data_IF_361240942363
#
_entry.id   IF_361240942363
#
_cell.length_a   1.000
_cell.length_b   1.000
_cell.length_c   1.000
_cell.angle_alpha   90.00
_cell.angle_beta   90.00
_cell.angle_gamma   90.00
#
_symmetry.space_group_name_H-M   'P 1'
#
loop_
_entity.id
_entity.type
_entity.pdbx_description
1 polymer ?
#
# COMPACT_ATOMS: atom_id res chain seq x y z
N UNK A 1 -16.48 -1.89 8.83
CA UNK A 1 -15.28 -1.15 8.31
C UNK A 1 -14.63 -1.83 7.07
N UNK A 2 -14.16 -1.24 6.14
CA UNK A 2 -13.25 -1.95 4.99
C UNK A 2 -11.99 -2.48 5.79
N UNK A 3 -11.69 -3.80 5.82
CA UNK A 3 -10.13 -4.34 5.97
C UNK A 3 -9.19 -3.45 5.12
N UNK A 4 -8.21 -2.48 5.59
CA UNK A 4 -6.72 -2.57 4.54
C UNK A 4 -6.84 -3.97 4.16
N UNK A 5 -5.93 -3.20 2.74
CA UNK A 5 -4.89 -4.00 2.77
C UNK A 5 -3.37 -3.34 2.34
N UNK A 6 -2.28 -4.02 2.38
CA UNK A 6 -1.20 -3.22 2.05
C UNK A 6 -0.62 -4.21 1.10
N UNK A 7 -0.06 -3.68 0.30
CA UNK A 7 0.27 -3.78 -1.42
C UNK A 7 1.85 -3.36 -1.46
N UNK A 8 2.63 -4.28 -1.54
CA UNK A 8 4.51 -3.67 -1.85
C UNK A 8 4.39 -4.15 -3.44
N UNK A 9 4.89 -3.18 -3.92
CA UNK A 9 5.40 -3.33 -5.47
C UNK A 9 6.47 -2.98 -5.43
N UNK A 10 7.10 -4.04 -6.38
CA UNK A 10 9.09 -3.26 -6.68
C UNK A 10 8.41 -3.20 -8.57
N UNK A 11 9.31 -2.18 -8.85
CA UNK A 11 9.07 -1.72 -10.15
C UNK A 11 10.65 -1.91 -10.69
N UNK A 12 10.36 -2.09 -11.99
CA UNK A 12 12.18 -1.52 -12.59
C UNK A 12 12.86 -0.36 -12.84
N UNK A 13 11.89 0.63 -12.58
CA UNK A 13 12.03 2.32 -13.08
C UNK A 13 11.85 2.54 -11.57
N UNK A 14 11.95 3.72 -10.93
CA UNK A 14 11.22 4.50 -9.63
C UNK A 14 10.04 5.19 -10.16
N UNK A 15 9.29 5.13 -9.69
CA UNK A 15 7.88 5.71 -9.82
C UNK A 15 7.43 6.49 -8.44
N UNK A 16 7.02 7.78 -9.11
CA UNK A 16 6.44 8.85 -7.67
C UNK A 16 5.13 7.99 -7.65
N UNK A 17 5.25 9.14 -6.01
CA UNK A 17 3.73 8.58 -5.23
C UNK A 17 2.53 9.33 -6.41
N UNK A 18 3.10 10.71 -6.54
CA UNK A 18 1.28 11.10 -7.46
C UNK A 18 0.96 10.44 -8.52
N UNK A 19 1.50 9.45 -8.90
CA UNK A 19 1.26 8.77 -10.02
C UNK A 19 -0.35 8.36 -9.67
N UNK A 20 -0.61 8.04 -7.99
CA UNK A 20 -1.72 6.82 -7.78
C UNK A 20 -2.58 7.97 -7.03
N UNK A 21 -2.33 9.17 -7.26
CA UNK A 21 -3.11 10.44 -6.79
C UNK A 21 -4.76 10.15 -7.31
N UNK A 22 -6.03 10.11 -6.68
CA UNK A 22 -6.95 9.84 -7.64
C UNK A 22 -7.35 8.33 -7.90
N UNK A 23 -6.53 7.66 -7.51
CA UNK A 23 -6.74 5.67 -8.00
C UNK A 23 -7.96 5.45 -6.79
N UNK A 24 -9.09 4.97 -7.21
CA UNK A 24 -10.50 4.41 -6.18
C UNK A 24 -9.55 3.53 -5.62
N UNK A 25 -9.97 3.71 -3.74
CA UNK A 25 -9.40 2.77 -2.45
C UNK A 25 -7.59 3.07 -2.34
N UNK A 26 -7.00 3.42 -3.03
CA UNK A 26 -5.88 4.27 -2.68
C UNK A 26 -5.80 5.18 -1.17
N UNK A 27 -5.34 4.96 -0.27
CA UNK A 27 -5.04 5.83 1.11
C UNK A 27 -4.16 5.90 0.83
N UNK A 28 -3.30 5.74 0.80
CA UNK A 28 -1.46 6.19 1.18
C UNK A 28 -0.74 5.28 0.40
N UNK A 29 0.30 6.04 0.15
CA UNK A 29 1.28 5.45 -0.78
C UNK A 29 3.05 5.95 -0.40
N UNK A 30 3.74 5.03 0.04
CA UNK A 30 5.19 5.25 0.34
C UNK A 30 5.71 4.88 -1.06
N UNK A 31 6.65 5.34 -1.18
CA UNK A 31 7.81 5.59 -2.11
C UNK A 31 8.97 5.27 -1.93
N UNK A 32 10.16 4.10 -1.75
CA UNK A 32 11.01 4.35 -1.49
C UNK A 32 12.31 3.23 -2.81
N UNK A 33 12.89 4.26 -3.20
CA UNK A 33 13.82 3.54 -4.24
C UNK A 33 12.67 2.88 -5.71
N UNK A 34 13.09 1.41 -5.39
CA UNK A 34 12.00 0.96 -6.85
C UNK A 34 11.49 0.41 -5.97
N UNK A 35 10.65 0.76 -4.94
CA UNK A 35 9.68 0.12 -4.15
C UNK A 35 8.32 0.76 -3.82
N UNK A 36 7.60 0.71 -3.69
CA UNK A 36 5.73 1.10 -3.28
C UNK A 36 5.45 0.27 -2.19
N UNK A 37 5.23 1.01 -1.14
CA UNK A 37 3.99 0.62 -0.16
C UNK A 37 2.98 1.61 0.15
N UNK A 38 1.33 0.32 -0.72
CA UNK A 38 0.20 1.07 -1.16
C UNK A 38 -0.28 0.51 -0.06
N UNK A 39 -1.58 1.44 1.07
CA UNK A 39 -2.33 0.67 1.74
C UNK A 39 -3.43 0.89 0.97
N UNK A 40 -4.67 0.23 0.54
CA UNK A 40 -5.93 0.38 -0.27
C UNK A 40 -6.96 -0.04 0.65
N UNK A 41 -8.21 0.36 0.76
CA UNK A 41 -9.02 -0.35 0.26
C UNK A 41 -10.27 -0.15 -0.37
N UNK A 42 -10.58 -1.22 0.04
CA UNK A 42 -11.30 -2.42 -1.41
C UNK A 42 -11.08 -2.81 -2.30
N UNK A 43 -11.16 -2.91 -3.43
CA UNK A 43 -10.87 -3.21 -4.90
C UNK A 43 -9.74 -3.06 -4.80
N UNK A 44 -8.63 -4.22 -5.60
CA UNK A 44 -7.51 -4.08 -5.88
C UNK A 44 -7.08 -3.35 -7.60
N UNK A 45 -8.29 -3.86 -8.07
CA UNK A 45 -8.55 -3.58 -9.49
C UNK A 45 -8.05 -2.30 -10.02
N UNK A 46 -8.75 -0.98 -9.40
CA UNK A 46 -8.48 0.18 -9.83
C UNK A 46 -6.55 0.27 -9.80
N UNK A 47 -6.43 -0.02 -8.81
CA UNK A 47 -4.34 0.09 -8.29
C UNK A 47 -4.03 -0.59 -9.68
N UNK A 48 -4.54 -2.07 -10.18
CA UNK A 48 -4.01 -3.02 -10.94
C UNK A 48 -3.60 -2.20 -12.52
N UNK A 49 -4.62 -1.61 -12.68
CA UNK A 49 -4.77 -0.81 -13.89
C UNK A 49 -3.89 0.45 -13.86
N UNK A 50 -3.65 1.12 -12.71
CA UNK A 50 -3.38 2.29 -12.70
C UNK A 50 -1.60 1.83 -12.96
N UNK A 51 -1.38 0.60 -12.32
CA UNK A 51 0.16 0.10 -12.20
C UNK A 51 0.42 -0.79 -13.87
N UNK A 52 -0.38 -0.88 -14.55
CA UNK A 52 -0.31 -1.86 -15.63
C UNK A 52 0.55 -0.76 -16.96
N UNK A 53 0.94 0.22 -16.56
CA UNK A 53 1.64 1.30 -17.37
C UNK A 53 3.39 1.18 -17.09
N UNK A 54 3.29 0.54 -16.11
CA UNK A 54 4.46 0.12 -15.26
C UNK A 54 5.42 -1.03 -15.58
N UNK A 55 6.56 -0.96 -15.50
CA UNK A 55 7.37 -2.57 -15.42
C UNK A 55 7.09 -2.85 -14.17
N UNK A 56 6.37 -3.75 -13.69
CA UNK A 56 6.33 -4.57 -12.09
C UNK A 56 6.82 -5.68 -12.25
N UNK A 57 8.15 -5.62 -11.27
CA UNK A 57 8.91 -6.94 -11.13
C UNK A 57 7.81 -7.66 -10.14
N UNK A 58 7.29 -7.23 -9.10
CA UNK A 58 7.14 -7.95 -8.46
C UNK A 58 5.62 -7.24 -7.35
N UNK A 59 4.76 -7.79 -6.78
CA UNK A 59 3.86 -7.48 -6.49
C UNK A 59 3.58 -8.39 -5.01
N UNK A 60 2.98 -8.08 -4.12
CA UNK A 60 2.54 -8.78 -2.75
C UNK A 60 1.50 -8.14 -1.99
N UNK A 61 0.26 -8.86 -1.84
CA UNK A 61 -0.99 -8.27 -1.43
C UNK A 61 -0.60 -8.94 0.04
N UNK A 62 -0.82 -8.32 0.96
CA UNK A 62 -0.62 -8.72 2.79
C UNK A 62 -2.03 -7.99 2.95
N UNK A 63 -3.15 -8.96 4.18
CA UNK A 63 -4.08 -8.30 4.65
C UNK A 63 -3.32 -8.27 5.76
N UNK A 64 -4.02 -7.22 6.87
CA UNK A 64 -3.31 -7.33 8.41
C UNK A 64 -3.72 -8.42 8.94
N UNK A 65 -2.66 -9.27 10.14
CA UNK A 65 -3.29 -9.96 10.70
C UNK A 65 -3.42 -9.10 11.61
N UNK A 66 -4.53 -10.09 13.18
CA UNK A 66 -4.51 -9.73 13.74
C UNK A 66 -3.82 -8.88 14.97
N UNK A 67 -2.19 -9.67 14.83
CA UNK A 67 -1.66 -9.05 15.71
C UNK A 67 -1.39 -7.60 15.35
N UNK A 68 -0.84 -7.54 13.72
CA UNK A 68 -0.61 -6.15 13.20
C UNK A 68 -1.90 -4.90 13.62
N UNK A 69 -3.07 -5.65 14.12
CA UNK A 69 -3.86 -5.10 14.41
C UNK A 69 -3.76 -4.56 15.66
N UNK A 70 -3.81 -4.98 16.25
CA UNK A 70 -3.38 -4.84 17.74
C UNK A 70 -2.41 -3.86 18.24
N UNK A 71 -1.20 -3.85 17.38
CA UNK A 71 -0.07 -3.54 17.48
C UNK A 71 -0.46 -2.02 17.30
N UNK A 72 -1.25 -1.73 15.82
CA UNK A 72 -1.52 -0.34 15.30
C UNK A 72 -2.53 0.51 16.66
N UNK A 73 -3.51 -0.57 17.29
CA UNK A 73 -4.07 0.15 18.60
C UNK A 73 -3.08 0.75 19.65
N UNK A 74 -2.05 -0.04 20.15
CA UNK A 74 -1.71 -0.22 21.29
C UNK A 74 -0.05 0.03 20.82
N UNK A 75 0.79 -0.20 19.79
CA UNK A 75 2.11 0.56 19.43
C UNK A 75 2.04 1.89 19.47
N UNK A 76 0.72 2.38 18.75
CA UNK A 76 0.80 4.02 19.16
C UNK A 76 0.85 4.63 19.85
N UNK A 77 0.14 3.98 21.84
CA UNK A 77 0.21 4.72 22.75
C UNK A 77 1.41 4.57 23.50
N UNK A 78 2.27 3.61 23.31
CA UNK A 78 3.68 3.62 23.77
C UNK A 78 4.76 4.42 23.08
N UNK A 79 4.00 4.73 21.79
CA UNK A 79 5.14 5.65 20.90
C UNK A 79 4.50 7.06 21.77
N UNK A 80 3.70 7.33 22.22
CA UNK A 80 3.04 8.42 23.21
C UNK A 80 4.55 8.32 24.90
N UNK A 81 4.50 7.20 24.66
CA UNK A 81 5.03 7.17 26.08
C UNK A 81 6.66 7.64 25.97
#
# INVERSE_FOLDING_TARGET
GKALKRIEVRVATPVGVEVFEGVPGVREVVAFGDRLRITLAGSIDPLVKALARFEVIDLQSHEPTLEEIFLTFYGAADDAG
#
